data_IF_427013529295
#
_entry.id   IF_427013529295
#
_cell.length_a   1.000
_cell.length_b   1.000
_cell.length_c   1.000
_cell.angle_alpha   90.00
_cell.angle_beta   90.00
_cell.angle_gamma   90.00
#
_symmetry.space_group_name_H-M   'P 1'
#
loop_
_entity.id
_entity.type
_entity.pdbx_description
1 polymer ?
#
# COMPACT_ATOMS: atom_id res chain seq x y z
N UNK A 1 -23.70 -19.16 -16.84
CA UNK A 1 -22.54 -18.80 -16.23
C UNK A 1 -23.13 -17.18 -15.77
N UNK A 2 -23.36 -16.63 -14.76
CA UNK A 2 -23.67 -15.03 -14.49
C UNK A 2 -22.33 -14.47 -14.34
N UNK A 3 -22.15 -14.32 -15.96
CA UNK A 3 -21.00 -12.91 -15.86
C UNK A 3 -21.14 -11.37 -15.38
N UNK A 4 -21.92 -11.61 -14.37
CA UNK A 4 -21.69 -10.39 -13.64
C UNK A 4 -21.17 -10.16 -12.95
N UNK A 5 -20.46 -8.77 -12.70
CA UNK A 5 -19.74 -8.22 -11.61
C UNK A 5 -20.50 -7.64 -10.47
N UNK A 6 -20.94 -7.55 -9.39
CA UNK A 6 -21.28 -6.95 -8.79
C UNK A 6 -20.63 -7.09 -7.16
N UNK A 7 -20.90 -5.93 -7.04
CA UNK A 7 -19.86 -5.03 -5.84
C UNK A 7 -20.95 -4.07 -5.19
N UNK A 8 -21.53 -4.27 -3.74
CA UNK A 8 -21.90 -3.48 -2.51
C UNK A 8 -21.16 -2.93 -1.33
N UNK A 9 -20.94 -2.34 -1.31
CA UNK A 9 -20.24 -1.20 -0.11
C UNK A 9 -21.10 -0.35 0.32
N UNK A 10 -21.52 -0.72 2.32
CA UNK A 10 -21.48 0.47 2.77
C UNK A 10 -20.66 0.36 4.29
N UNK A 11 -20.45 1.98 4.77
CA UNK A 11 -19.36 2.31 5.15
C UNK A 11 -20.04 3.37 6.15
N UNK A 12 -19.79 3.48 7.26
CA UNK A 12 -20.65 4.41 8.80
C UNK A 12 -19.54 4.56 9.61
N UNK A 13 -19.68 6.28 9.93
CA UNK A 13 -18.44 5.96 11.24
C UNK A 13 -19.35 7.38 11.91
N UNK A 14 -18.60 6.83 13.47
CA UNK A 14 -19.22 7.75 14.09
C UNK A 14 -17.76 8.75 14.99
N UNK A 15 -18.15 10.31 14.81
CA UNK A 15 -16.80 11.01 15.28
C UNK A 15 -17.23 11.73 16.92
N UNK A 16 -16.24 11.05 17.38
CA UNK A 16 -16.73 11.94 19.18
C UNK A 16 -15.78 13.11 19.00
N UNK A 17 -15.94 14.49 19.08
CA UNK A 17 -14.92 15.73 19.66
C UNK A 17 -14.48 15.17 21.08
N UNK A 18 -13.78 14.42 21.50
CA UNK A 18 -13.22 14.15 22.93
C UNK A 18 -12.43 13.14 22.64
N UNK A 19 -11.51 12.57 23.36
CA UNK A 19 -10.68 11.53 23.85
C UNK A 19 -11.57 10.82 24.75
N UNK A 20 -11.80 9.29 24.33
CA UNK A 20 -13.07 8.77 25.55
C UNK A 20 -11.79 7.47 25.33
N UNK A 21 -10.87 7.82 25.86
CA UNK A 21 -10.06 6.50 26.57
C UNK A 21 -10.12 6.70 28.33
N UNK A 22 -10.22 5.50 28.85
CA UNK A 22 -11.22 5.63 29.89
C UNK A 22 -10.01 5.68 31.68
N UNK A 23 -8.54 5.55 30.60
CA UNK A 23 -7.28 5.59 32.09
C UNK A 23 -6.23 6.20 31.28
N UNK A 24 -6.98 7.44 31.30
CA UNK A 24 -5.94 8.53 31.13
C UNK A 24 -6.49 9.97 31.96
N UNK A 25 -5.16 10.54 32.23
CA UNK A 25 -5.95 11.88 32.78
C UNK A 25 -6.53 13.16 31.98
N UNK A 26 -7.54 13.93 33.03
CA UNK A 26 -8.69 14.65 32.32
C UNK A 26 -7.61 16.28 31.35
N UNK A 27 -6.16 16.37 32.03
CA UNK A 27 -5.19 17.39 31.59
C UNK A 27 -5.17 17.02 30.36
N UNK A 28 -4.14 15.47 30.37
CA UNK A 28 -3.82 15.04 29.19
C UNK A 28 -5.11 15.37 28.14
N UNK A 29 -6.06 15.01 28.30
CA UNK A 29 -7.09 14.75 27.38
C UNK A 29 -7.54 16.08 26.94
N UNK A 30 -7.46 16.99 28.02
CA UNK A 30 -7.64 18.79 27.54
C UNK A 30 -6.67 19.20 26.42
N UNK A 31 -5.44 18.81 26.64
CA UNK A 31 -3.53 19.58 25.60
C UNK A 31 -4.12 18.62 24.54
N UNK A 32 -4.10 17.23 24.09
CA UNK A 32 -4.18 16.70 22.82
C UNK A 32 -5.10 16.92 22.17
N UNK A 33 -6.79 17.27 22.92
CA UNK A 33 -8.13 17.65 22.23
C UNK A 33 -8.02 16.45 21.22
N UNK A 34 -7.98 14.98 21.33
CA UNK A 34 -8.14 13.75 20.41
C UNK A 34 -9.31 13.64 20.13
N UNK A 35 -9.70 13.35 19.00
CA UNK A 35 -10.90 13.12 18.74
C UNK A 35 -10.93 11.34 18.46
N UNK A 36 -12.12 10.99 18.75
CA UNK A 36 -12.55 9.16 18.59
C UNK A 36 -13.30 9.03 17.52
N UNK A 37 -13.14 8.15 16.60
CA UNK A 37 -13.77 7.41 15.58
C UNK A 37 -14.05 5.97 16.01
N UNK A 38 -15.18 5.59 15.85
CA UNK A 38 -15.83 4.25 15.43
C UNK A 38 -16.47 4.28 14.29
N UNK A 39 -15.61 3.30 13.59
CA UNK A 39 -16.12 3.10 12.11
C UNK A 39 -16.09 1.57 11.72
N UNK A 40 -17.65 1.60 11.08
CA UNK A 40 -18.23 -0.38 10.55
C UNK A 40 -18.07 0.09 8.93
N UNK A 41 -17.88 -1.08 8.27
CA UNK A 41 -17.56 -1.45 6.90
C UNK A 41 -18.22 -2.57 6.86
N UNK A 42 -18.89 -2.89 5.50
CA UNK A 42 -19.33 -3.94 4.94
C UNK A 42 -19.32 -3.85 3.68
N UNK A 43 -18.87 -4.96 3.12
CA UNK A 43 -18.55 -5.06 1.78
C UNK A 43 -18.62 -6.09 1.00
N UNK A 44 -19.44 -6.55 -0.27
CA UNK A 44 -19.78 -7.84 -0.90
C UNK A 44 -19.53 -7.67 -1.92
N UNK A 45 -19.18 -8.40 -2.68
CA UNK A 45 -18.16 -8.27 -3.86
C UNK A 45 -18.77 -10.07 -4.72
N UNK A 46 -19.65 -10.05 -5.44
CA UNK A 46 -19.96 -11.29 -6.25
C UNK A 46 -19.34 -11.34 -7.88
N UNK A 47 -18.31 -11.97 -7.88
CA UNK A 47 -17.80 -12.33 -9.18
C UNK A 47 -17.41 -13.88 -9.81
N UNK A 48 -17.52 -13.72 -11.30
CA UNK A 48 -17.92 -15.18 -11.85
C UNK A 48 -17.11 -16.40 -11.22
N UNK A 49 -15.82 -16.18 -10.74
CA UNK A 49 -15.35 -17.03 -10.00
C UNK A 49 -15.00 -17.28 -8.45
N UNK A 50 -15.98 -16.71 -7.55
CA UNK A 50 -16.22 -16.34 -6.36
C UNK A 50 -16.74 -14.79 -5.71
N UNK A 51 -17.67 -15.26 -4.67
CA UNK A 51 -18.17 -14.24 -3.58
C UNK A 51 -17.44 -13.90 -2.48
N UNK A 52 -17.32 -12.78 -1.89
CA UNK A 52 -15.98 -12.50 -0.94
C UNK A 52 -16.71 -11.38 -0.06
N UNK A 53 -17.20 -11.75 1.32
CA UNK A 53 -17.62 -10.97 1.98
C UNK A 53 -16.27 -10.09 2.81
N UNK A 54 -16.29 -8.69 3.24
CA UNK A 54 -15.23 -8.01 4.02
C UNK A 54 -16.39 -7.31 4.96
N UNK A 55 -16.23 -7.60 6.62
CA UNK A 55 -16.98 -6.86 7.58
C UNK A 55 -15.90 -6.20 8.43
N UNK A 56 -16.01 -5.04 8.25
CA UNK A 56 -15.07 -4.28 9.28
C UNK A 56 -15.46 -3.66 10.55
N UNK A 57 -14.71 -3.61 11.25
CA UNK A 57 -14.98 -2.49 12.39
C UNK A 57 -13.60 -2.28 13.03
N UNK A 58 -13.71 -0.60 13.59
CA UNK A 58 -12.69 -0.09 13.74
C UNK A 58 -12.79 0.86 14.90
N UNK A 59 -11.86 0.76 16.07
CA UNK A 59 -11.87 2.12 16.66
C UNK A 59 -10.55 2.74 16.83
N UNK A 60 -10.59 4.98 16.64
CA UNK A 60 -9.17 5.07 16.62
C UNK A 60 -9.25 6.08 17.32
N UNK A 61 -8.01 6.73 17.39
CA UNK A 61 -8.23 8.11 17.93
C UNK A 61 -7.28 9.22 17.04
N UNK A 62 -7.85 10.26 16.89
CA UNK A 62 -6.92 11.43 15.76
C UNK A 62 -6.69 12.16 16.70
N UNK A 63 -5.29 13.13 16.63
CA UNK A 63 -5.00 14.22 16.90
C UNK A 63 -3.85 15.10 16.12
N UNK A 64 -4.12 16.52 16.20
CA UNK A 64 -2.80 17.23 15.35
C UNK A 64 -2.06 18.27 16.55
N UNK A 65 -1.12 18.50 16.23
CA UNK A 65 -0.67 19.15 16.86
C UNK A 65 0.37 20.24 16.25
N UNK A 66 1.29 21.74 16.70
CA UNK A 66 1.85 22.19 16.27
C UNK A 66 1.14 22.74 15.23
N UNK A 67 0.08 23.01 15.32
CA UNK A 67 -0.99 24.50 13.98
C UNK A 67 -0.97 23.27 13.31
N UNK A 68 -1.09 22.12 13.24
CA UNK A 68 -1.64 20.72 12.53
C UNK A 68 -0.68 20.61 11.46
N UNK A 69 1.09 20.65 12.00
CA UNK A 69 2.19 20.32 11.67
C UNK A 69 2.09 18.65 11.14
N UNK A 70 1.63 18.30 12.51
CA UNK A 70 2.07 17.04 12.90
C UNK A 70 0.48 16.20 13.26
N UNK A 71 0.00 15.53 12.86
CA UNK A 71 -0.83 14.42 12.63
C UNK A 71 -0.65 13.02 13.15
N UNK A 72 -1.45 12.64 14.34
CA UNK A 72 -0.96 11.07 15.07
C UNK A 72 -2.69 10.31 14.65
N UNK A 73 -2.30 9.32 14.46
CA UNK A 73 -3.78 8.16 14.48
C UNK A 73 -3.06 7.10 15.17
N UNK A 74 -3.69 6.55 16.50
CA UNK A 74 -3.77 5.54 17.00
C UNK A 74 -4.60 4.70 16.76
N UNK A 75 -4.76 3.62 15.97
CA UNK A 75 -5.53 2.53 15.62
C UNK A 75 -5.59 1.40 16.50
N UNK A 76 -6.72 1.81 17.91
CA UNK A 76 -6.44 0.96 18.83
C UNK A 76 -6.81 -0.22 19.05
N UNK A 77 -8.07 -0.70 18.17
CA UNK A 77 -8.48 -2.04 17.40
C UNK A 77 -8.97 -1.86 16.32
N UNK A 78 -8.53 -2.62 15.45
CA UNK A 78 -8.96 -2.65 13.89
C UNK A 78 -9.09 -4.04 13.52
N UNK A 79 -10.53 -4.29 13.63
CA UNK A 79 -10.77 -5.79 13.38
C UNK A 79 -11.27 -5.86 11.65
N UNK A 80 -10.71 -7.01 10.87
CA UNK A 80 -11.26 -7.18 9.66
C UNK A 80 -11.66 -8.50 9.75
N UNK A 81 -12.85 -8.74 9.13
CA UNK A 81 -13.26 -10.26 8.51
C UNK A 81 -13.19 -10.80 7.50
N UNK A 82 -12.52 -11.49 6.88
CA UNK A 82 -12.97 -12.01 5.11
C UNK A 82 -13.56 -13.26 5.10
N UNK A 83 -14.60 -13.30 4.29
CA UNK A 83 -15.41 -14.53 4.26
C UNK A 83 -15.44 -14.84 2.65
N UNK A 84 -15.62 -15.58 1.98
CA UNK A 84 -15.14 -16.65 0.97
C UNK A 84 -16.48 -17.66 1.12
N UNK A 85 -17.62 -17.10 0.99
CA UNK A 85 -18.89 -18.23 1.05
C UNK A 85 -18.93 -18.89 0.14
N UNK A 86 -18.19 -18.90 -1.02
CA UNK A 86 -18.42 -19.58 -2.08
C UNK A 86 -17.26 -19.12 -3.31
N UNK A 87 -16.52 -19.78 -4.11
CA UNK A 87 -15.23 -20.21 -5.16
C UNK A 87 -16.28 -21.33 -5.95
N UNK A 88 -15.80 -20.44 -7.17
CA UNK A 88 -16.39 -21.58 -8.94
C UNK A 88 -15.51 -23.17 -8.06
N UNK A 89 -15.90 -24.11 -8.60
CA UNK A 89 -14.75 -25.17 -8.15
C UNK A 89 -14.28 -25.80 -9.69
N UNK A 90 -14.74 -25.09 -10.66
CA UNK A 90 -13.29 -24.80 -11.85
C UNK A 90 -12.44 -24.27 -12.06
N UNK A 91 -12.68 -23.44 -11.04
CA UNK A 91 -11.39 -22.15 -10.66
C UNK A 91 -10.95 -22.63 -9.87
N UNK A 92 -11.44 -23.25 -8.66
CA UNK A 92 -10.39 -23.86 -7.66
C UNK A 92 -10.00 -25.20 -7.76
N UNK A 93 -10.33 -25.67 -8.78
CA UNK A 93 -9.66 -27.12 -9.43
C UNK A 93 -8.56 -26.73 -10.11
N UNK A 94 -8.45 -25.79 -10.89
CA UNK A 94 -7.14 -25.68 -12.10
C UNK A 94 -6.46 -24.40 -11.52
N UNK A 95 -6.60 -23.55 -10.07
CA UNK A 95 -6.06 -22.13 -9.73
C UNK A 95 -5.29 -22.51 -8.65
N UNK A 96 -6.63 -23.17 -7.41
CA UNK A 96 -6.41 -23.07 -6.17
C UNK A 96 -5.49 -24.56 -5.41
N UNK A 97 -6.21 -25.58 -6.26
CA UNK A 97 -5.32 -26.70 -5.82
C UNK A 97 -3.92 -27.09 -6.54
N UNK A 98 -3.58 -26.19 -7.53
CA UNK A 98 -2.01 -26.51 -7.44
C UNK A 98 -1.30 -26.48 -6.72
N UNK A 99 -0.17 -27.23 -5.87
CA UNK A 99 0.88 -26.92 -5.11
C UNK A 99 1.45 -25.66 -5.69
N UNK A 100 1.87 -25.40 -6.60
CA UNK A 100 2.74 -24.26 -7.22
C UNK A 100 1.58 -22.96 -6.72
N UNK A 101 0.90 -22.89 -6.83
CA UNK A 101 -0.39 -21.60 -6.63
C UNK A 101 -0.36 -21.44 -5.20
N UNK A 102 0.44 -21.70 -4.43
CA UNK A 102 -0.09 -21.26 -2.80
C UNK A 102 -0.30 -20.04 -2.41
N UNK A 103 0.46 -18.86 -3.13
CA UNK A 103 0.27 -17.67 -2.56
C UNK A 103 -1.59 -17.16 -3.62
N UNK A 104 -1.54 -17.81 -4.61
CA UNK A 104 -3.29 -17.51 -4.55
C UNK A 104 -4.09 -18.54 -3.52
N UNK A 105 -3.83 -19.71 -2.96
CA UNK A 105 -4.89 -20.66 -2.46
C UNK A 105 -4.86 -19.80 -1.15
N UNK A 106 -3.63 -19.34 -0.64
CA UNK A 106 -4.16 -17.88 0.72
C UNK A 106 -4.42 -17.52 0.39
N UNK A 107 -4.94 -16.93 -0.64
CA UNK A 107 -5.55 -15.09 -0.91
C UNK A 107 -7.11 -15.74 -0.82
N UNK A 108 -8.13 -16.55 -1.40
CA UNK A 108 -8.99 -17.07 -1.31
C UNK A 108 -9.31 -17.95 0.04
N UNK A 109 -9.07 -18.13 1.35
CA UNK A 109 -9.48 -18.57 2.29
C UNK A 109 -9.73 -17.81 3.13
N UNK A 110 -10.82 -17.92 4.42
CA UNK A 110 -11.49 -17.09 5.15
C UNK A 110 -10.43 -16.77 5.72
N UNK A 111 -10.25 -15.50 6.28
CA UNK A 111 -9.16 -14.65 7.40
C UNK A 111 -9.52 -13.78 8.60
N UNK A 112 -9.22 -13.78 9.61
CA UNK A 112 -9.47 -12.51 10.49
C UNK A 112 -8.19 -12.12 10.54
N UNK A 113 -8.23 -10.55 10.89
CA UNK A 113 -6.98 -9.43 11.01
C UNK A 113 -7.53 -8.90 12.03
N UNK A 114 -7.45 -9.06 13.79
CA UNK A 114 -7.36 -8.13 14.33
C UNK A 114 -5.70 -7.82 14.43
N UNK A 115 -5.99 -6.04 14.44
CA UNK A 115 -4.82 -5.09 14.12
C UNK A 115 -4.48 -3.86 15.52
N UNK A 116 -3.45 -3.89 15.57
CA UNK A 116 -3.47 -2.59 16.41
C UNK A 116 -3.05 -1.76 15.30
N UNK A 117 -2.30 0.10 15.11
CA UNK A 117 -1.81 0.35 14.35
C UNK A 117 -1.11 2.15 15.18
N UNK A 118 -0.25 2.98 14.73
CA UNK A 118 0.22 3.83 14.63
C UNK A 118 0.20 4.76 13.49
N UNK A 119 0.26 5.78 12.92
CA UNK A 119 0.25 6.71 11.97
C UNK A 119 0.90 8.42 12.55
N UNK A 120 2.04 8.25 11.91
CA UNK A 120 2.30 9.88 12.02
C UNK A 120 2.82 10.67 10.93
N UNK A 121 2.42 11.94 10.52
CA UNK A 121 2.38 12.68 9.53
C UNK A 121 3.01 13.70 9.92
N UNK A 122 3.86 14.09 9.39
CA UNK A 122 4.65 15.52 9.61
C UNK A 122 4.44 16.31 8.39
N UNK A 123 4.09 17.40 8.15
CA UNK A 123 4.33 18.29 7.29
C UNK A 123 4.67 19.85 7.53
N UNK A 124 5.74 19.86 7.10
CA UNK A 124 6.42 21.81 7.33
C UNK A 124 5.78 22.31 7.48
N UNK A 125 4.85 22.93 5.55
CA UNK A 125 4.07 23.73 4.95
C UNK A 125 2.47 23.90 6.62
N UNK A 126 2.06 22.97 6.96
CA UNK A 126 1.00 22.77 8.19
C UNK A 126 0.15 23.58 7.16
N UNK A 127 -0.66 24.75 7.77
CA UNK A 127 -1.98 24.96 7.34
C UNK A 127 -1.64 25.91 6.06
N UNK A 128 -0.45 26.12 5.89
CA UNK A 128 -0.11 27.20 4.81
C UNK A 128 -0.47 25.82 3.40
N UNK A 129 -0.78 24.78 3.51
CA UNK A 129 -1.19 23.78 2.48
C UNK A 129 -2.62 23.92 2.21
N UNK A 130 -3.67 24.23 3.16
CA UNK A 130 -5.12 24.07 3.61
C UNK A 130 -5.65 25.21 2.95
N UNK A 131 -4.56 26.25 3.25
CA UNK A 131 -5.24 27.72 2.60
C UNK A 131 -4.56 28.15 1.29
N UNK A 132 -4.27 27.28 0.65
CA UNK A 132 -3.66 27.58 -0.77
C UNK A 132 -2.61 28.86 -0.90
N UNK A 133 -2.10 28.75 -0.24
CA UNK A 133 -1.30 29.49 0.49
C UNK A 133 0.37 29.69 -0.65
N UNK A 134 0.96 30.87 -1.26
CA UNK A 134 2.39 30.29 -1.46
C UNK A 134 3.23 29.68 -0.88
N UNK A 135 3.31 27.89 -1.07
CA UNK A 135 4.20 26.87 -0.20
C UNK A 135 5.55 27.71 -0.82
N UNK A 136 6.79 27.84 0.30
CA UNK A 136 8.06 27.71 -0.13
C UNK A 136 9.04 26.29 0.17
N UNK A 137 10.02 26.12 0.40
CA UNK A 137 10.90 24.57 0.29
C UNK A 137 9.43 24.42 1.54
N UNK A 138 9.34 22.92 1.20
CA UNK A 138 8.38 21.74 2.49
C UNK A 138 9.11 20.94 2.05
N UNK A 139 9.02 20.33 3.12
CA UNK A 139 9.02 18.61 3.93
C UNK A 139 8.14 18.41 4.70
N UNK A 140 7.95 16.82 4.07
CA UNK A 140 6.67 16.05 5.08
C UNK A 140 7.20 14.68 5.52
N UNK A 141 6.91 13.88 6.52
CA UNK A 141 7.38 12.72 6.69
C UNK A 141 5.97 11.95 7.03
N UNK A 142 6.30 10.47 6.65
CA UNK A 142 4.70 9.98 7.13
C UNK A 142 5.35 8.20 7.70
N UNK A 143 5.30 8.35 8.57
CA UNK A 143 5.55 6.60 9.33
C UNK A 143 4.21 6.02 9.71
N UNK A 144 4.00 4.94 9.62
CA UNK A 144 3.21 3.78 9.72
C UNK A 144 3.89 2.56 10.72
N UNK A 145 2.96 2.30 11.34
CA UNK A 145 3.24 0.85 12.34
C UNK A 145 2.11 0.49 12.60
N UNK A 146 2.08 -1.19 12.38
CA UNK A 146 1.19 -1.66 12.50
C UNK A 146 1.42 -3.31 13.38
N UNK A 147 0.66 -3.76 13.97
CA UNK A 147 0.72 -5.15 14.38
C UNK A 147 -0.35 -5.73 14.59
N UNK A 148 -0.37 -7.21 14.12
CA UNK A 148 -1.80 -7.96 13.98
C UNK A 148 -1.35 -9.22 14.56
N UNK A 149 -2.46 -9.77 15.26
CA UNK A 149 -3.18 -11.16 16.10
C UNK A 149 -2.33 -11.34 17.23
N UNK A 150 -1.72 -10.69 17.52
CA UNK A 150 -0.66 -10.62 18.89
C UNK A 150 -1.58 -10.72 20.29
N UNK A 151 -2.44 -9.79 20.01
CA UNK A 151 -3.64 -10.38 21.21
C UNK A 151 -3.93 -11.27 21.10
N UNK A 152 -4.58 -12.07 20.14
CA UNK A 152 -5.76 -13.54 19.88
C UNK A 152 -4.65 -14.61 19.67
N UNK A 153 -2.98 -14.13 19.63
CA UNK A 153 -1.84 -15.41 19.84
C UNK A 153 -2.10 -15.69 21.42
N UNK A 154 -1.61 -14.57 22.23
CA UNK A 154 -1.70 -14.84 23.52
C UNK A 154 -2.61 -15.56 24.13
N UNK A 155 -4.10 -14.71 24.02
CA UNK A 155 -5.33 -15.51 24.14
C UNK A 155 -5.59 -17.16 23.86
N UNK A 156 -4.97 -17.09 22.81
CA UNK A 156 -4.99 -18.81 22.11
C UNK A 156 -4.47 -19.59 22.83
N UNK A 157 -3.15 -19.28 23.40
CA UNK A 157 -2.57 -19.99 24.23
C UNK A 157 -3.10 -19.97 25.86
N UNK A 158 -3.22 -18.99 26.36
CA UNK A 158 -3.62 -18.65 27.39
C UNK A 158 -4.72 -19.65 27.65
N UNK A 159 -6.33 -19.65 26.49
CA UNK A 159 -7.22 -20.74 26.72
C UNK A 159 -6.75 -22.29 26.36
N UNK A 160 -5.48 -22.30 25.65
CA UNK A 160 -4.91 -23.95 25.59
C UNK A 160 -5.95 -24.14 24.51
N UNK A 161 -5.98 -23.42 22.99
CA UNK A 161 -6.77 -23.89 22.40
C UNK A 161 -6.26 -24.69 20.94
N UNK A 162 -6.77 -25.58 20.46
CA UNK A 162 -6.20 -26.58 19.69
C UNK A 162 -5.78 -25.67 17.92
N UNK A 163 -4.72 -26.39 17.61
CA UNK A 163 -4.15 -25.60 16.07
C UNK A 163 -5.24 -26.60 15.57
N UNK A 164 -5.42 -26.28 14.12
CA UNK A 164 -6.04 -27.04 13.03
C UNK A 164 -4.96 -27.43 12.48
N UNK A 165 -5.26 -28.79 11.31
CA UNK A 165 -4.24 -29.04 10.20
C UNK A 165 -3.23 -28.72 9.68
N UNK A 166 -3.14 -27.37 9.65
CA UNK A 166 -1.92 -26.13 9.29
C UNK A 166 -1.36 -26.13 9.99
N UNK A 167 -1.72 -25.90 11.61
CA UNK A 167 -0.13 -25.45 12.32
C UNK A 167 -1.07 -24.24 13.13
N UNK A 168 -2.26 -23.97 12.58
CA UNK A 168 -2.67 -22.34 13.07
C UNK A 168 -4.09 -22.34 14.10
N UNK A 169 -4.03 -21.35 15.16
CA UNK A 169 -4.58 -21.05 15.74
C UNK A 169 -5.80 -20.50 15.13
N UNK A 170 -6.99 -20.98 15.33
CA UNK A 170 -8.54 -20.63 14.76
C UNK A 170 -8.90 -19.76 15.75
N UNK A 171 -9.94 -18.77 15.55
CA UNK A 171 -10.98 -18.47 16.32
C UNK A 171 -12.28 -18.51 15.59
N UNK A 172 -13.37 -19.35 15.92
CA UNK A 172 -14.43 -19.41 15.39
C UNK A 172 -14.35 -20.84 13.87
N UNK A 173 -13.03 -21.20 14.29
CA UNK A 173 -13.05 -21.76 13.00
C UNK A 173 -11.99 -21.22 11.79
N UNK A 174 -11.78 -20.09 12.31
CA UNK A 174 -10.90 -19.10 10.91
C UNK A 174 -9.66 -18.45 11.70
N UNK A 175 -8.70 -18.93 10.64
CA UNK A 175 -7.55 -18.60 11.44
C UNK A 175 -7.19 -17.23 11.32
N UNK A 176 -6.64 -16.54 12.36
CA UNK A 176 -6.00 -15.13 11.82
C UNK A 176 -4.59 -14.97 11.85
N UNK A 177 -4.33 -14.09 10.89
CA UNK A 177 -2.86 -13.46 10.28
C UNK A 177 -2.51 -12.70 11.77
N UNK A 178 -0.88 -13.04 11.79
CA UNK A 178 -0.53 -12.56 12.98
C UNK A 178 1.23 -12.15 11.81
N UNK A 179 1.33 -10.47 12.23
CA UNK A 179 2.30 -9.82 11.60
C UNK A 179 2.90 -8.65 12.30
N UNK A 180 3.60 -7.45 12.11
CA UNK A 180 4.01 -6.66 12.01
C UNK A 180 4.39 -5.77 10.17
N UNK A 181 4.07 -4.73 10.53
CA UNK A 181 4.73 -3.88 9.29
C UNK A 181 4.59 -2.70 9.85
N UNK A 182 5.98 -2.15 9.13
CA UNK A 182 6.08 -0.46 9.12
C UNK A 182 6.51 -0.30 7.92
N UNK A 183 6.13 1.30 7.44
CA UNK A 183 6.35 2.17 6.31
C UNK A 183 6.79 3.80 6.99
N UNK A 184 7.71 3.92 5.99
CA UNK A 184 8.27 5.25 6.17
C UNK A 184 8.51 5.76 4.71
N UNK A 185 7.71 7.71 4.76
CA UNK A 185 7.93 8.32 3.50
C UNK A 185 8.61 9.29 3.35
N UNK A 186 9.81 10.15 3.18
CA UNK A 186 9.83 11.30 3.24
C UNK A 186 9.93 12.03 1.54
N UNK A 187 8.98 13.17 2.06
CA UNK A 187 8.88 13.63 0.47
C UNK A 187 9.09 15.33 0.75
N UNK A 188 10.40 15.49 -0.14
CA UNK A 188 10.74 16.99 0.26
C UNK A 188 10.49 18.26 -1.78
N UNK A 189 10.05 19.36 -1.18
CA UNK A 189 9.58 20.26 -2.41
C UNK A 189 10.74 21.64 -2.08
N UNK A 190 11.68 21.75 -2.88
CA UNK A 190 12.57 22.69 -3.15
C UNK A 190 11.89 23.60 -4.48
N UNK A 191 11.49 24.56 -3.94
CA UNK A 191 11.26 26.04 -4.59
C UNK A 191 12.46 26.74 -5.34
N UNK A 192 12.67 27.05 -6.35
CA UNK A 192 14.10 27.32 -7.23
C UNK A 192 13.69 28.84 -7.58
N UNK A 193 12.69 28.76 -7.88
CA UNK A 193 11.98 30.63 -8.39
C UNK A 193 10.06 30.11 -8.61
N UNK A 194 9.98 31.08 -8.86
CA UNK A 194 8.01 31.42 -9.00
C UNK A 194 7.55 30.41 -10.14
N UNK A 195 8.43 29.96 -10.73
CA UNK A 195 7.42 28.67 -12.06
C UNK A 195 8.72 27.49 -12.15
N UNK A 196 9.69 27.38 -11.13
CA UNK A 196 10.18 26.09 -10.79
C UNK A 196 10.63 25.50 -9.66
N UNK A 197 10.29 24.15 -9.38
CA UNK A 197 10.76 23.40 -7.98
C UNK A 197 10.84 22.40 -8.43
N UNK A 198 12.06 21.22 -7.32
CA UNK A 198 12.41 20.14 -7.72
C UNK A 198 12.01 19.96 -6.44
N UNK A 199 11.08 18.32 -6.43
CA UNK A 199 10.50 17.64 -5.81
C UNK A 199 11.24 16.26 -5.60
N UNK A 200 11.40 15.73 -4.41
CA UNK A 200 12.31 14.69 -4.09
C UNK A 200 11.08 13.25 -3.11
N UNK A 201 11.14 12.18 -3.37
CA UNK A 201 10.43 11.31 -2.39
C UNK A 201 11.35 10.27 -2.58
N UNK A 202 11.20 9.90 -0.93
CA UNK A 202 11.87 8.00 -0.98
C UNK A 202 11.19 7.65 0.32
N UNK A 203 10.42 5.98 -0.11
CA UNK A 203 9.77 5.49 0.93
C UNK A 203 10.54 4.10 0.69
N UNK A 204 9.75 3.47 1.78
CA UNK A 204 10.29 1.78 2.06
C UNK A 204 9.24 1.30 3.30
N UNK A 205 9.14 0.52 3.08
CA UNK A 205 7.89 -0.94 3.68
C UNK A 205 8.72 -2.05 4.35
N UNK A 206 8.04 -2.81 5.14
CA UNK A 206 8.39 -4.11 5.30
C UNK A 206 7.14 -4.53 6.64
N UNK A 207 6.57 -5.71 5.69
CA UNK A 207 6.17 -6.48 6.61
C UNK A 207 6.47 -8.09 7.07
N UNK A 208 6.28 -8.72 8.14
CA UNK A 208 7.10 -9.97 8.69
C UNK A 208 5.80 -10.15 9.06
N UNK A 209 5.39 -11.53 8.31
CA UNK A 209 4.20 -12.22 9.11
C UNK A 209 5.47 -13.38 9.85
N UNK A 210 4.74 -13.78 11.17
CA UNK A 210 5.62 -15.22 11.95
C UNK A 210 4.08 -15.16 13.07
N UNK A 211 4.94 -16.51 13.92
CA UNK A 211 3.89 -17.08 14.83
C UNK A 211 2.48 -17.93 14.14
N UNK A 212 1.62 -17.08 14.11
CA UNK A 212 0.44 -18.19 13.52
C UNK A 212 0.27 -17.55 11.91
N UNK A 213 0.84 -16.85 11.96
CA UNK A 213 1.04 -16.62 10.27
C UNK A 213 2.24 -17.29 9.52
N UNK A 214 2.10 -17.63 8.12
CA UNK A 214 3.08 -18.09 7.07
C UNK A 214 3.30 -16.92 6.07
N UNK A 215 2.29 -16.42 6.13
CA UNK A 215 2.35 -15.01 5.10
C UNK A 215 1.88 -13.88 5.00
N UNK A 216 2.15 -13.14 4.81
CA UNK A 216 1.09 -11.58 4.89
C UNK A 216 0.06 -11.93 3.89
N UNK A 217 -1.63 -11.46 4.64
CA UNK A 217 -2.61 -11.24 3.61
C UNK A 217 -2.12 -10.29 2.60
N UNK A 218 -3.13 -10.57 1.21
CA UNK A 218 -2.52 -10.17 0.16
C UNK A 218 -3.44 -8.62 0.56
N UNK A 219 -3.88 -8.04 0.73
CA UNK A 219 -4.29 -6.38 1.15
C UNK A 219 -3.39 -5.87 2.05
N UNK A 220 -2.38 -6.54 2.68
CA UNK A 220 -1.26 -5.35 3.45
C UNK A 220 0.24 -6.00 2.67
N UNK A 221 0.32 -6.61 1.64
CA UNK A 221 1.07 -7.09 1.07
C UNK A 221 1.52 -5.43 0.32
N UNK A 222 3.01 -5.45 -0.46
CA UNK A 222 3.63 -4.27 -1.17
C UNK A 222 3.26 -4.64 -2.53
N UNK A 223 2.83 -3.55 -3.37
CA UNK A 223 2.64 -3.58 -4.85
C UNK A 223 3.66 -2.31 -5.18
N UNK A 224 4.28 -2.53 -6.66
CA UNK A 224 5.35 -1.40 -7.76
C UNK A 224 4.37 -1.12 -8.90
N UNK A 225 5.10 -0.12 -9.03
CA UNK A 225 4.71 0.25 -10.48
C UNK A 225 2.99 0.92 -10.23
N UNK A 226 2.70 1.76 -11.61
CA UNK A 226 1.55 2.83 -11.50
C UNK A 226 1.91 4.87 -11.30
N UNK A 227 1.19 5.12 -11.08
CA UNK A 227 1.22 6.96 -11.45
C UNK A 227 2.04 6.91 -10.39
N UNK A 228 2.10 6.39 -8.92
CA UNK A 228 2.44 7.12 -7.71
C UNK A 228 3.39 6.02 -6.97
N UNK A 229 3.84 5.75 -8.12
CA UNK A 229 5.34 4.72 -7.99
C UNK A 229 5.97 4.58 -8.81
N UNK A 230 6.95 3.69 -9.45
CA UNK A 230 7.65 3.57 -10.73
C UNK A 230 6.95 3.60 -11.35
N UNK A 231 7.11 4.75 -12.54
CA UNK A 231 6.10 5.16 -13.79
C UNK A 231 6.46 4.46 -15.04
N UNK A 232 7.25 3.80 -14.68
CA UNK A 232 7.78 3.01 -16.31
C UNK A 232 6.91 1.79 -16.26
N UNK A 233 6.37 1.33 -14.96
CA UNK A 233 5.04 -0.01 -15.54
C UNK A 233 3.84 0.41 -14.55
N UNK A 234 2.97 -0.31 -15.71
CA UNK A 234 1.57 -0.75 -15.31
C UNK A 234 1.44 -0.84 -13.91
N UNK A 235 -0.16 -0.38 -12.65
CA UNK A 235 -0.33 -0.59 -12.06
C UNK A 235 0.13 -2.24 -11.32
N UNK A 236 0.68 -2.20 -10.27
CA UNK A 236 0.68 -3.78 -9.58
C UNK A 236 1.23 -4.62 -11.17
N UNK A 237 2.03 -4.39 -11.91
CA UNK A 237 3.08 -4.69 -13.25
C UNK A 237 4.50 -4.97 -12.74
N UNK A 238 5.38 -4.55 -11.37
CA UNK A 238 6.36 -4.62 -11.26
C UNK A 238 7.13 -5.75 -10.28
N UNK A 239 7.95 -6.05 -10.47
CA UNK A 239 8.29 -7.33 -9.02
C UNK A 239 7.61 -8.43 -8.68
N UNK A 240 7.98 -9.50 -7.83
CA UNK A 240 9.10 -9.13 -6.72
C UNK A 240 10.23 -8.82 -7.20
N UNK A 241 11.62 -8.29 -6.82
CA UNK A 241 12.94 -8.96 -7.52
C UNK A 241 12.72 -9.02 -9.14
N UNK A 242 13.28 -10.07 -9.35
CA UNK A 242 13.30 -10.23 -10.95
C UNK A 242 12.53 -11.01 -11.59
N UNK A 243 11.01 -11.32 -10.33
CA UNK A 243 10.47 -11.97 -11.32
C UNK A 243 9.32 -11.18 -12.15
N UNK A 244 8.53 -11.96 -13.13
CA UNK A 244 7.66 -11.35 -14.24
C UNK A 244 6.48 -12.26 -14.17
N UNK A 245 5.62 -12.08 -13.81
CA UNK A 245 4.02 -13.25 -14.54
C UNK A 245 3.83 -12.89 -15.31
N UNK A 246 4.32 -13.48 -16.29
CA UNK A 246 4.02 -14.09 -17.99
C UNK A 246 2.47 -14.22 -18.22
N UNK A 247 1.47 -14.74 -17.47
CA UNK A 247 0.34 -15.29 -17.11
C UNK A 247 -0.44 -13.46 -16.81
N UNK A 248 -0.09 -12.88 -16.13
CA UNK A 248 -0.43 -11.43 -15.97
C UNK A 248 -1.45 -11.51 -14.73
N UNK A 249 -1.10 -12.38 -13.68
CA UNK A 249 -1.76 -12.83 -12.50
C UNK A 249 -1.10 -11.87 -11.44
N UNK A 250 -1.79 -10.50 -11.66
CA UNK A 250 -1.46 -9.61 -10.48
C UNK A 250 -1.21 -9.66 -9.35
N UNK A 251 -1.41 -10.70 -8.49
CA UNK A 251 -1.69 -11.00 -7.17
C UNK A 251 0.30 -12.16 -6.82
N UNK A 252 0.46 -12.58 -7.73
CA UNK A 252 2.16 -12.72 -8.19
C UNK A 252 2.88 -11.73 -7.66
N UNK A 253 2.70 -10.59 -8.15
CA UNK A 253 3.04 -9.12 -8.33
C UNK A 253 3.17 -8.51 -7.44
N UNK A 254 3.40 -9.17 -5.87
CA UNK A 254 3.13 -8.58 -4.46
C UNK A 254 4.52 -9.34 -3.50
N UNK A 255 4.94 -7.81 -2.99
CA UNK A 255 6.26 -8.32 -1.82
C UNK A 255 5.68 -7.91 -0.50
N UNK A 256 7.02 -8.77 0.05
CA UNK A 256 6.58 -8.33 2.00
C UNK A 256 7.45 -6.97 1.84
N UNK A 257 8.35 -6.61 1.12
CA UNK A 257 9.54 -5.25 1.09
C UNK A 257 9.26 -4.34 -0.10
N UNK A 258 8.99 -3.38 0.64
CA UNK A 258 8.96 -2.52 -0.68
C UNK A 258 9.94 -1.13 -0.57
N UNK A 259 11.12 -0.76 -1.24
CA UNK A 259 11.40 0.48 -1.93
C UNK A 259 11.57 1.31 -2.91
N UNK A 260 11.30 2.48 -2.76
CA UNK A 260 11.06 3.45 -4.18
C UNK A 260 11.65 4.83 -3.63
N UNK A 261 11.90 5.52 -5.14
CA UNK A 261 12.53 6.42 -4.60
C UNK A 261 11.79 7.81 -6.26
N UNK A 262 11.95 8.35 -5.86
CA UNK A 262 11.54 9.65 -7.44
C UNK A 262 11.75 10.96 -7.06
N UNK A 263 12.48 11.92 -8.41
CA UNK A 263 13.28 13.00 -8.01
C UNK A 263 12.01 13.49 -9.65
N UNK A 264 11.51 14.27 -9.45
CA UNK A 264 10.35 15.04 -10.24
C UNK A 264 11.23 16.88 -10.25
N UNK A 265 10.93 17.13 -11.37
CA UNK A 265 11.48 18.49 -11.69
C UNK A 265 9.99 19.05 -12.14
N UNK A 266 9.98 20.22 -12.03
CA UNK A 266 8.39 21.25 -11.91
C UNK A 266 8.41 22.26 -12.43
N UNK A 267 7.45 22.18 -13.77
CA UNK A 267 7.56 23.89 -14.07
C UNK A 267 6.12 24.78 -14.57
N UNK A 268 6.28 25.57 -14.40
CA UNK A 268 4.72 26.39 -14.85
C UNK A 268 4.83 26.69 -16.24
N UNK A 269 4.56 26.24 -16.96
CA UNK A 269 4.28 26.26 -18.32
C UNK A 269 3.41 27.85 -18.45
N UNK A 270 1.84 27.62 -19.48
CA UNK A 270 1.04 28.80 -19.61
C UNK A 270 -0.69 28.46 -18.65
N UNK A 271 -1.00 29.43 -18.61
CA UNK A 271 -2.16 29.10 -17.55
C UNK A 271 -2.52 28.07 -16.40
N UNK A 272 -2.99 27.30 -16.41
CA UNK A 272 -2.58 25.79 -15.34
C UNK A 272 -2.05 25.06 -15.82
N UNK A 273 -1.88 25.14 -17.00
CA UNK A 273 -0.72 24.01 -16.82
C UNK A 273 0.70 24.22 -16.78
N UNK A 274 1.10 22.90 -15.84
CA UNK A 274 2.15 22.49 -15.58
C UNK A 274 3.07 21.40 -16.15
N UNK A 275 4.10 21.68 -16.62
CA UNK A 275 5.52 20.32 -17.12
C UNK A 275 5.77 19.68 -15.73
N UNK A 276 6.61 18.59 -16.43
CA UNK A 276 7.04 17.91 -15.24
C UNK A 276 8.41 17.35 -16.08
N UNK A 277 9.47 17.15 -15.32
CA UNK A 277 10.37 15.28 -15.79
C UNK A 277 10.26 14.87 -14.93
N UNK A 278 10.53 13.49 -14.67
CA UNK A 278 10.87 12.71 -13.52
C UNK A 278 11.76 11.57 -13.81
N UNK A 279 11.89 10.93 -12.98
CA UNK A 279 13.13 9.84 -12.62
C UNK A 279 12.51 9.29 -11.12
N UNK A 280 12.16 7.64 -11.35
CA UNK A 280 11.71 6.99 -10.59
C UNK A 280 11.71 5.67 -10.14
N UNK A 281 13.05 4.59 -9.37
CA UNK A 281 13.38 3.82 -8.69
C UNK A 281 13.11 3.52 -7.96
N UNK A 282 12.75 1.32 -8.17
CA UNK A 282 12.38 0.98 -7.19
C UNK A 282 11.91 -0.36 -7.48
N UNK A 283 11.54 -1.02 -6.34
CA UNK A 283 11.24 -2.63 -6.50
C UNK A 283 10.29 -2.63 -5.67
N UNK A 284 9.98 -4.16 -5.43
CA UNK A 284 9.41 -4.95 -4.55
C UNK A 284 9.94 -6.07 -3.97
N UNK A 285 9.89 -7.08 -2.91
CA UNK A 285 10.73 -8.04 -2.71
C UNK A 285 10.38 -9.07 -1.72
N UNK A 286 10.27 -10.32 -1.47
CA UNK A 286 9.90 -11.21 -0.58
C UNK A 286 11.02 -11.50 0.04
N UNK A 287 9.82 -11.95 1.71
CA UNK A 287 10.91 -12.00 2.25
C UNK A 287 11.57 -13.33 2.65
N UNK A 288 10.28 -14.33 2.40
CA UNK A 288 10.53 -15.75 2.20
C UNK A 288 10.78 -16.03 0.43
N UNK A 289 11.21 -17.00 0.05
CA UNK A 289 11.37 -17.84 -1.27
C UNK A 289 10.20 -18.55 -1.65
N UNK A 290 9.30 -18.09 -2.65
CA UNK A 290 8.13 -18.72 -3.00
C UNK A 290 8.38 -19.48 -4.21
N UNK A 291 7.24 -20.40 -4.39
CA UNK A 291 7.65 -21.30 -5.65
C UNK A 291 7.10 -20.13 -7.15
N UNK A 292 6.18 -19.83 -6.45
CA UNK A 292 5.68 -18.92 -7.08
C UNK A 292 6.16 -17.65 -7.76
N UNK A 293 7.40 -17.53 -6.88
CA UNK A 293 7.89 -15.83 -7.37
C UNK A 293 8.99 -16.29 -7.16
N UNK A 294 10.00 -17.06 -8.37
CA UNK A 294 11.46 -17.00 -8.30
C UNK A 294 12.20 -15.75 -8.84
N UNK A 295 13.14 -15.98 -8.16
CA UNK A 295 13.68 -13.99 -7.91
C UNK A 295 13.16 -13.29 -7.22
N UNK A 296 12.23 -13.34 -6.67
CA UNK A 296 11.46 -12.75 -5.66
C UNK A 296 11.77 -12.33 -4.62
N UNK A 297 13.06 -13.21 -3.64
CA UNK A 297 13.72 -12.93 -2.42
C UNK A 297 14.42 -12.04 -2.19
N UNK A 298 14.13 -11.37 -1.20
CA UNK A 298 15.19 -10.27 -0.96
C UNK A 298 16.55 -10.79 -0.41
N UNK A 299 17.49 -10.41 -1.18
CA UNK A 299 19.14 -10.51 -0.65
C UNK A 299 19.88 -9.54 -0.75
N UNK A 300 20.71 -8.97 0.81
CA UNK A 300 21.52 -7.83 0.75
C UNK A 300 22.41 -7.84 -0.19
N UNK A 301 22.94 -8.41 -0.65
CA UNK A 301 24.26 -8.52 -1.40
C UNK A 301 23.40 -7.78 -2.66
N UNK A 302 22.07 -8.47 -3.07
CA UNK A 302 21.76 -8.05 -4.62
C UNK A 302 20.59 -7.64 -4.95
N UNK A 303 19.37 -7.14 -3.60
CA UNK A 303 18.65 -6.03 -4.06
C UNK A 303 19.32 -4.51 -4.93
N UNK A 304 20.26 -3.93 -5.16
CA UNK A 304 20.61 -2.98 -5.38
C UNK A 304 20.61 -3.51 -6.92
N UNK A 305 20.80 -4.81 -7.20
CA UNK A 305 20.87 -5.05 -8.48
C UNK A 305 19.18 -5.38 -9.34
N UNK A 306 18.66 -5.10 -8.89
CA UNK A 306 17.29 -5.61 -8.78
C UNK A 306 16.29 -4.19 -8.71
N UNK A 307 16.87 -3.26 -8.51
CA UNK A 307 16.34 -1.42 -8.64
C UNK A 307 15.72 -1.67 -9.94
N UNK A 308 14.18 -0.89 -9.87
CA UNK A 308 13.75 -0.55 -11.51
C UNK A 308 13.98 0.73 -11.61
N UNK A 309 14.38 1.57 -12.37
CA UNK A 309 14.40 2.55 -13.14
C UNK A 309 13.86 2.73 -14.10
N UNK A 310 12.57 4.21 -13.95
CA UNK A 310 11.89 4.90 -15.22
C UNK A 310 11.97 6.23 -14.91
N UNK A 311 12.06 7.02 -16.39
CA UNK A 311 12.60 8.30 -16.54
C UNK A 311 10.85 8.80 -17.43
N UNK A 312 10.45 9.72 -17.51
CA UNK A 312 9.38 10.14 -18.00
C UNK A 312 9.23 11.54 -18.31
N UNK A 313 7.80 11.95 -18.43
CA UNK A 313 7.23 13.66 -18.75
C UNK A 313 5.64 13.69 -18.51
N UNK A 314 5.79 14.42 -17.34
CA UNK A 314 4.19 14.65 -17.26
C UNK A 314 3.90 15.77 -17.67
N UNK A 315 2.14 16.13 -17.60
CA UNK A 315 1.80 17.13 -17.58
C UNK A 315 0.70 17.51 -16.76
N UNK A 316 0.17 18.69 -15.93
CA UNK A 316 -0.38 18.56 -14.93
C UNK A 316 -1.43 19.40 -15.39
N UNK A 317 -2.82 20.02 -15.06
CA UNK A 317 -3.53 20.66 -15.38
C UNK A 317 -4.22 21.15 -13.58
N UNK A 318 -3.98 22.06 -13.25
CA UNK A 318 -3.88 22.79 -11.73
C UNK A 318 -5.40 23.18 -11.91
N UNK A 319 -6.18 22.65 -11.42
CA UNK A 319 -7.43 23.44 -11.26
C UNK A 319 -8.11 23.84 -10.13
N UNK A 320 -6.46 24.50 -9.42
CA UNK A 320 -6.84 24.96 -7.82
C UNK A 320 -7.78 23.95 -7.00
N UNK A 321 -8.69 23.51 -6.40
CA UNK A 321 -9.46 22.36 -5.92
C UNK A 321 -9.01 21.16 -6.17
N UNK A 322 -8.36 20.84 -7.40
CA UNK A 322 -7.56 19.47 -8.07
C UNK A 322 -6.85 19.76 -8.68
N UNK A 323 -6.04 18.58 -9.34
CA UNK A 323 -4.76 18.67 -10.53
C UNK A 323 -4.75 17.46 -11.18
N UNK A 324 -4.88 17.64 -12.23
CA UNK A 324 -5.36 16.55 -12.90
C UNK A 324 -3.92 16.39 -13.95
N UNK A 325 -3.32 14.96 -13.89
CA UNK A 325 -1.90 14.72 -14.30
C UNK A 325 -1.87 13.25 -15.12
N UNK A 326 -1.42 13.66 -16.28
CA UNK A 326 -0.76 12.78 -17.26
C UNK A 326 0.68 12.43 -17.49
N UNK A 327 1.16 11.31 -16.85
CA UNK A 327 2.31 11.12 -17.14
C UNK A 327 2.77 9.84 -17.96
N UNK A 328 4.14 10.11 -18.60
CA UNK A 328 4.10 9.28 -19.59
C UNK A 328 5.29 8.72 -19.36
N UNK A 329 5.82 7.41 -18.80
CA UNK A 329 7.00 6.97 -18.00
C UNK A 329 7.66 5.98 -18.91
N UNK A 330 8.83 5.79 -19.50
CA UNK A 330 9.87 4.84 -20.31
C UNK A 330 10.67 3.78 -19.20
N UNK A 331 10.45 2.83 -19.15
CA UNK A 331 11.85 1.67 -18.33
C UNK A 331 13.00 2.15 -19.05
N UNK A 332 14.00 2.37 -17.65
CA UNK A 332 15.16 3.08 -18.10
C UNK A 332 15.94 1.44 -17.87
N UNK A 333 16.08 0.79 -16.98
CA UNK A 333 16.40 -0.31 -15.73
C UNK A 333 15.35 -1.38 -15.89
N UNK A 334 15.37 -2.66 -16.45
CA UNK A 334 14.08 -3.32 -15.97
C UNK A 334 14.96 -5.01 -15.42
N UNK A 335 14.74 -4.99 -14.39
CA UNK A 335 15.46 -6.38 -13.46
C UNK A 335 14.48 -7.53 -14.37
N UNK A 336 13.99 -7.44 -14.72
CA UNK A 336 12.97 -8.91 -14.67
C UNK A 336 13.81 -9.67 -16.29
N UNK A 337 13.97 -8.46 -16.78
CA UNK A 337 14.66 -9.18 -18.46
C UNK A 337 16.29 -9.39 -18.03
N UNK A 338 16.59 -10.68 -18.23
CA UNK A 338 18.32 -10.58 -17.63
C UNK A 338 19.05 -9.97 -19.07
N UNK A 339 19.37 -10.42 -20.15
CA UNK A 339 19.98 -9.50 -21.81
C UNK A 339 19.28 -8.19 -21.28
N UNK A 340 17.70 -7.90 -22.09
CA UNK A 340 17.50 -6.71 -22.08
C UNK A 340 16.70 -6.00 -21.11
N UNK A 341 18.03 -5.93 -20.10
CA UNK A 341 17.47 -5.13 -19.00
C UNK A 341 17.68 -3.88 -18.49
N UNK A 342 18.49 -3.18 -20.10
CA UNK A 342 18.59 -1.50 -20.22
C UNK A 342 17.98 -1.41 -21.67
N UNK A 343 16.69 -1.30 -21.10
CA UNK A 343 16.25 -0.93 -22.52
C UNK A 343 16.27 0.83 -22.30
N UNK A 344 16.78 1.30 -21.64
CA UNK A 344 17.44 2.90 -22.00
C UNK A 344 18.53 3.21 -23.26
N UNK A 345 18.96 1.93 -23.52
CA UNK A 345 19.94 1.84 -24.72
C UNK A 345 19.41 1.19 -26.04
N UNK A 346 18.12 0.91 -25.94
CA UNK A 346 16.85 0.67 -27.03
C UNK A 346 15.61 0.68 -26.49
N UNK A 347 15.26 1.93 -26.79
CA UNK A 347 13.71 1.90 -26.22
C UNK A 347 13.05 1.73 -27.34
N UNK A 348 11.49 0.66 -26.79
CA UNK A 348 10.58 0.26 -27.60
C UNK A 348 9.41 0.60 -26.85
N UNK A 349 8.46 1.55 -27.50
CA UNK A 349 7.24 2.29 -27.47
C UNK A 349 6.27 1.35 -27.13
N UNK A 350 6.56 0.47 -28.00
CA UNK A 350 5.14 -0.94 -27.52
C UNK A 350 5.17 -1.74 -26.27
N UNK A 351 6.62 -2.00 -25.72
CA UNK A 351 7.29 -2.67 -24.82
C UNK A 351 7.83 -1.96 -23.33
N UNK A 352 7.88 -0.23 -23.79
CA UNK A 352 8.72 -0.26 -22.34
C UNK A 352 7.74 1.22 -21.99
N UNK A 353 6.90 1.58 -22.73
CA UNK A 353 6.17 2.81 -22.19
C UNK A 353 4.72 1.89 -21.49
N UNK A 354 4.66 3.30 -20.37
CA UNK A 354 3.67 3.27 -19.79
C UNK A 354 2.97 4.55 -19.72
N UNK A 355 1.37 4.62 -20.24
CA UNK A 355 0.46 6.21 -19.84
C UNK A 355 0.18 5.99 -18.18
N UNK A 356 -0.01 7.06 -17.52
CA UNK A 356 -1.33 6.79 -16.52
C UNK A 356 -1.63 8.25 -16.32
N UNK A 357 -2.89 8.22 -16.04
CA UNK A 357 -3.69 9.59 -15.29
C UNK A 357 -3.86 8.93 -13.86
N UNK A 358 -3.67 10.43 -13.12
CA UNK A 358 -4.02 10.56 -12.08
C UNK A 358 -4.73 11.46 -11.35
N UNK A 359 -5.08 12.21 -10.08
CA UNK A 359 -5.57 12.59 -9.65
C UNK A 359 -4.80 13.63 -8.44
N UNK A 360 -3.82 14.51 -8.65
CA UNK A 360 -3.08 14.76 -7.72
C UNK A 360 -1.63 15.08 -8.29
N UNK A 361 -0.90 15.27 -6.84
CA UNK A 361 0.25 15.31 -6.86
C UNK A 361 1.14 13.86 -6.55
N UNK A 362 2.48 13.13 -7.04
CA UNK A 362 2.53 11.61 -6.72
C UNK A 362 2.85 11.69 -5.34
N UNK A 363 3.46 12.61 -4.80
CA UNK A 363 3.87 12.56 -3.74
C UNK A 363 3.80 14.07 -2.66
#
# INVERSE_FOLDING_TARGET
KNDNYTELGVETSINFPRFMFPFISNDFKRRIRATTEFGLQYNYQMRPEFTRIVASGSWSYKWGLQRQRSQHRIDLLDINYLYMPWIEPEFKNNFLNDEKNYLLEYNYKDRLIVRTGYSYIYNSAGQALMNNAVIGNSYSIRFNFESAGNLLYVLSKMSNLKKNDQDEYTILNIPYAQYIKGDLDFAKNIVIDNRNSIAFHIGGGIAIPYGNARMIPFEKRYFSGGANSVRGWSVRSLGPGTFSDEKGNFMNQSGDIKLDASIEYRTRLFWKFRGALFVDAGNIWTIREYQDQPGGKFKFDQFYKQIAVAYGVGLRLDLDFFVLRFDGGMKAINPEKGKDRYPILRPDFGRDFAFHFAVGYPF
#
